data_IF_038253690523
#
_entry.id   IF_038253690523
#
_cell.length_a   1.000
_cell.length_b   1.000
_cell.length_c   1.000
_cell.angle_alpha   90.00
_cell.angle_beta   90.00
_cell.angle_gamma   90.00
#
_symmetry.space_group_name_H-M   'P 1'
#
loop_
_entity.id
_entity.type
_entity.pdbx_description
1 polymer ?
#
# COMPACT_ATOMS: atom_id res chain seq x y z
N UNK A 1 -15.22 52.27 41.72
CA UNK A 1 -14.68 51.22 42.31
C UNK A 1 -14.14 50.23 41.37
N UNK A 2 -12.80 49.29 41.59
CA UNK A 2 -12.75 48.26 40.13
C UNK A 2 -12.57 47.28 40.84
N UNK A 3 -12.54 45.65 40.20
CA UNK A 3 -12.65 44.42 40.59
C UNK A 3 -13.16 44.12 39.14
N UNK A 4 -12.76 42.75 38.98
CA UNK A 4 -11.71 41.55 38.30
C UNK A 4 -11.61 41.24 37.15
N UNK A 5 -10.19 40.60 37.10
CA UNK A 5 -9.85 40.00 35.89
C UNK A 5 -8.89 38.84 36.28
N UNK A 6 -8.83 37.46 35.09
CA UNK A 6 -9.68 37.10 34.50
C UNK A 6 -9.48 35.21 34.57
N UNK A 7 -9.00 34.47 33.87
CA UNK A 7 -9.86 33.75 32.65
C UNK A 7 -10.59 32.05 32.29
N UNK A 8 -10.80 32.21 31.16
CA UNK A 8 -10.34 30.59 30.40
C UNK A 8 -11.56 29.43 31.14
N UNK A 9 -12.13 28.80 30.50
CA UNK A 9 -12.28 27.44 29.72
C UNK A 9 -13.03 27.39 28.98
N UNK A 10 -12.81 26.83 27.60
CA UNK A 10 -12.22 25.37 27.08
C UNK A 10 -13.12 24.19 26.99
N UNK A 11 -14.01 24.33 25.94
CA UNK A 11 -14.50 22.93 25.21
C UNK A 11 -14.45 23.01 23.55
N UNK A 12 -13.65 22.79 22.88
CA UNK A 12 -13.06 20.99 22.24
C UNK A 12 -14.80 20.10 22.16
N UNK A 13 -15.18 20.39 20.99
CA UNK A 13 -15.43 19.61 20.30
C UNK A 13 -14.75 19.40 18.76
N UNK A 14 -14.63 18.40 18.36
CA UNK A 14 -14.03 17.77 17.24
C UNK A 14 -14.32 17.49 15.75
N UNK A 15 -13.20 18.06 15.00
CA UNK A 15 -12.87 18.53 13.65
C UNK A 15 -13.86 16.62 13.10
N UNK A 16 -15.19 16.71 12.94
CA UNK A 16 -15.98 15.61 12.34
C UNK A 16 -15.53 16.48 10.87
N UNK A 17 -15.05 16.10 10.22
CA UNK A 17 -14.02 15.88 8.96
C UNK A 17 -13.82 14.36 8.72
N UNK A 18 -15.00 14.15 8.50
CA UNK A 18 -15.30 12.62 7.74
C UNK A 18 -14.22 12.99 6.69
N UNK A 19 -13.01 12.27 6.85
CA UNK A 19 -12.34 12.27 5.68
C UNK A 19 -12.55 10.98 4.77
N UNK A 20 -13.69 11.55 4.39
CA UNK A 20 -13.83 10.68 2.66
C UNK A 20 -12.67 9.82 2.08
N UNK A 21 -12.12 8.98 2.96
CA UNK A 21 -10.84 8.52 1.94
C UNK A 21 -11.31 7.88 0.64
N UNK A 22 -10.53 8.94 -0.22
CA UNK A 22 -11.13 8.65 -1.67
C UNK A 22 -10.73 6.76 -1.75
N UNK A 23 -11.80 5.68 -1.84
CA UNK A 23 -11.85 4.67 -2.53
C UNK A 23 -10.93 4.54 -3.69
N UNK A 24 -9.72 3.90 -4.06
CA UNK A 24 -9.27 4.13 -5.73
C UNK A 24 -10.50 3.63 -6.51
N UNK A 25 -10.66 3.66 -7.54
CA UNK A 25 -11.24 3.07 -8.14
C UNK A 25 -11.24 1.63 -8.63
N UNK A 26 -11.80 0.42 -8.77
CA UNK A 26 -11.59 -0.81 -8.92
C UNK A 26 -10.26 -0.47 -10.49
N UNK A 27 -9.24 -1.07 -10.33
CA UNK A 27 -8.37 -1.07 -11.15
C UNK A 27 -8.87 -1.63 -12.12
N UNK A 28 -9.42 -1.28 -13.99
CA UNK A 28 -9.67 -1.60 -14.64
C UNK A 28 -9.23 -3.18 -14.91
N UNK A 29 -10.08 -4.12 -14.57
CA UNK A 29 -9.66 -5.50 -15.28
C UNK A 29 -9.31 -5.70 -16.82
N UNK A 30 -7.45 -6.02 -16.42
CA UNK A 30 -6.97 -6.03 -18.10
C UNK A 30 -7.83 -7.02 -18.66
N UNK A 31 -7.71 -7.61 -20.05
CA UNK A 31 -9.13 -8.74 -20.39
C UNK A 31 -8.19 -9.74 -20.06
N UNK A 32 -7.67 -10.60 -19.49
CA UNK A 32 -7.05 -11.74 -18.87
C UNK A 32 -7.61 -12.06 -17.68
N UNK A 33 -8.05 -11.76 -16.89
CA UNK A 33 -8.99 -12.41 -15.80
C UNK A 33 -9.86 -13.42 -15.51
N UNK A 34 -10.19 -13.95 -17.36
CA UNK A 34 -10.98 -15.32 -17.49
C UNK A 34 -10.29 -16.15 -16.85
N UNK A 35 -10.37 -16.73 -15.29
CA UNK A 35 -10.13 -18.37 -14.80
C UNK A 35 -8.73 -18.46 -14.46
N UNK A 36 -7.80 -17.54 -14.69
CA UNK A 36 -6.36 -17.63 -13.50
C UNK A 36 -6.51 -17.53 -12.09
N UNK A 37 -5.89 -18.13 -11.18
CA UNK A 37 -5.93 -18.32 -9.93
C UNK A 37 -5.08 -17.02 -9.70
N UNK A 38 -5.60 -16.13 -8.32
CA UNK A 38 -5.48 -15.12 -7.82
C UNK A 38 -4.00 -15.26 -6.92
N UNK A 39 -2.97 -14.61 -6.79
CA UNK A 39 -1.75 -15.18 -6.14
C UNK A 39 -1.46 -13.90 -5.69
N UNK A 40 -1.15 -13.69 -3.82
CA UNK A 40 -0.37 -12.95 -3.04
C UNK A 40 1.02 -12.89 -3.10
N UNK A 41 1.55 -11.93 -3.87
CA UNK A 41 3.26 -12.17 -4.18
C UNK A 41 3.46 -10.97 -3.01
N UNK A 42 4.21 -11.31 -1.69
CA UNK A 42 5.00 -10.46 -0.80
C UNK A 42 6.66 -10.39 -1.32
N UNK A 43 6.92 -9.22 -1.67
CA UNK A 43 7.89 -8.65 -1.84
C UNK A 43 8.75 -7.93 -0.87
N UNK A 44 10.29 -8.51 -0.60
CA UNK A 44 10.77 -7.50 0.20
C UNK A 44 11.56 -6.38 -0.06
N UNK A 45 11.80 -5.29 0.99
CA UNK A 45 12.07 -4.21 0.59
C UNK A 45 13.16 -3.88 1.60
N UNK A 46 13.69 -2.93 1.10
CA UNK A 46 15.29 -2.29 1.66
C UNK A 46 15.22 -0.97 1.62
N UNK A 47 15.86 -0.36 2.80
CA UNK A 47 16.07 1.29 2.67
C UNK A 47 17.41 1.19 2.78
N UNK A 48 18.03 2.05 2.42
CA UNK A 48 19.51 2.58 2.54
C UNK A 48 19.63 2.78 4.28
N UNK A 49 18.90 3.20 5.22
CA UNK A 49 19.13 3.50 6.23
C UNK A 49 19.41 2.37 6.65
N UNK A 50 18.93 1.05 6.02
CA UNK A 50 19.13 -0.41 6.93
C UNK A 50 17.70 -1.04 7.01
N UNK A 51 16.32 -0.03 7.12
CA UNK A 51 15.09 -0.46 7.89
C UNK A 51 14.45 -1.03 6.62
N UNK A 52 13.85 -2.67 6.68
CA UNK A 52 13.49 -3.67 5.92
C UNK A 52 12.13 -3.35 6.32
N UNK A 53 10.97 -3.68 4.70
CA UNK A 53 9.86 -3.54 5.01
C UNK A 53 9.35 -4.85 3.70
N UNK A 54 8.25 -4.92 3.40
CA UNK A 54 7.60 -5.46 2.15
C UNK A 54 6.87 -4.54 1.68
N UNK A 55 6.20 -4.94 0.33
CA UNK A 55 4.98 -4.47 -1.14
C UNK A 55 4.73 -5.45 -1.30
N UNK A 56 3.41 -5.98 -1.01
CA UNK A 56 2.46 -7.13 -1.51
C UNK A 56 1.68 -6.75 -3.17
N UNK A 57 1.43 -7.71 -3.59
CA UNK A 57 0.93 -7.78 -4.99
C UNK A 57 -0.36 -8.55 -5.30
N UNK A 58 -1.20 -8.61 -5.14
CA UNK A 58 -2.75 -9.17 -5.74
C UNK A 58 -2.27 -9.17 -7.52
N UNK A 59 -2.06 -10.63 -8.05
CA UNK A 59 -1.82 -11.00 -8.54
C UNK A 59 -2.46 -12.08 -9.95
N UNK A 60 -2.93 -12.36 -10.64
CA UNK A 60 -3.78 -13.57 -11.81
C UNK A 60 -2.54 -14.05 -12.46
N UNK A 61 -2.23 -15.40 -12.16
CA UNK A 61 -1.60 -15.61 -13.09
C UNK A 61 -1.19 -17.38 -13.06
N UNK A 62 -0.93 -18.29 -14.31
CA UNK A 62 -0.80 -20.03 -13.78
C UNK A 62 -0.32 -20.29 -12.98
N UNK A 63 1.17 -20.15 -12.97
CA UNK A 63 2.70 -20.44 -12.14
C UNK A 63 2.79 -19.02 -10.72
N UNK A 64 3.63 -19.43 -10.11
CA UNK A 64 4.07 -19.22 -9.36
C UNK A 64 5.38 -18.20 -9.60
N UNK A 65 6.48 -18.39 -10.61
CA UNK A 65 7.33 -17.97 -11.40
C UNK A 65 6.32 -16.60 -12.22
N UNK A 66 5.41 -16.77 -13.19
CA UNK A 66 4.10 -15.92 -13.72
C UNK A 66 3.84 -14.95 -12.60
N UNK A 67 3.51 -15.15 -11.39
CA UNK A 67 3.03 -14.12 -10.43
C UNK A 67 4.09 -13.03 -10.12
N UNK A 68 5.29 -14.04 -9.69
CA UNK A 68 6.39 -12.94 -9.44
C UNK A 68 6.86 -12.18 -10.32
N UNK A 69 7.14 -12.40 -11.67
CA UNK A 69 7.47 -11.69 -13.17
C UNK A 69 6.58 -10.48 -12.96
N UNK A 70 5.45 -10.65 -12.82
CA UNK A 70 4.15 -9.78 -13.20
C UNK A 70 4.28 -8.58 -11.83
N UNK A 71 4.43 -9.44 -10.70
CA UNK A 71 4.52 -8.34 -9.08
C UNK A 71 5.64 -7.64 -9.49
N UNK A 72 6.79 -8.31 -10.07
CA UNK A 72 8.14 -7.30 -10.45
C UNK A 72 7.79 -6.16 -10.94
N UNK A 73 7.02 -6.44 -11.97
CA UNK A 73 7.05 -5.38 -13.55
C UNK A 73 5.93 -4.35 -12.63
N UNK A 74 4.87 -5.09 -11.98
CA UNK A 74 4.07 -3.93 -10.84
C UNK A 74 4.62 -3.67 -9.92
N UNK A 75 6.06 -3.57 -9.24
CA UNK A 75 6.38 -3.10 -8.07
C UNK A 75 7.67 -1.59 -8.90
N UNK A 76 8.15 -2.35 -10.11
CA UNK A 76 8.63 -1.13 -10.88
C UNK A 76 7.56 0.07 -11.61
N UNK A 77 6.74 -0.13 -11.36
CA UNK A 77 5.84 0.69 -11.79
C UNK A 77 5.52 2.17 -10.86
N UNK A 78 5.70 3.35 -11.85
CA UNK A 78 5.52 4.16 -10.90
C UNK A 78 4.89 4.61 -9.78
N UNK A 79 3.70 4.12 -9.37
CA UNK A 79 3.05 4.18 -8.45
C UNK A 79 3.36 3.03 -7.09
N UNK A 80 3.71 2.37 -7.82
CA UNK A 80 4.10 0.92 -6.72
C UNK A 80 5.59 1.72 -6.09
N UNK A 81 6.95 2.48 -6.89
CA UNK A 81 7.68 3.02 -6.34
C UNK A 81 7.24 4.34 -5.48
N UNK A 82 6.76 5.00 -5.88
CA UNK A 82 6.44 6.40 -4.59
C UNK A 82 5.30 5.80 -3.46
N UNK A 83 4.63 4.61 -3.48
CA UNK A 83 4.22 3.83 -2.13
C UNK A 83 5.45 3.64 -1.54
N UNK A 84 6.93 3.52 -1.82
CA UNK A 84 7.82 3.10 -1.28
C UNK A 84 9.06 4.36 -0.36
N UNK A 85 8.69 5.13 -1.05
CA UNK A 85 9.46 6.51 -0.82
C UNK A 85 10.94 6.12 -0.60
N UNK A 86 11.37 5.49 -1.76
CA UNK A 86 12.83 5.59 -1.94
C UNK A 86 13.39 3.99 -1.31
N UNK A 87 12.38 3.32 -1.13
CA UNK A 87 12.73 1.37 -1.15
C UNK A 87 13.30 1.04 -2.35
N UNK A 88 14.13 0.26 -1.79
CA UNK A 88 14.43 -0.83 -2.85
C UNK A 88 13.74 -1.84 -2.79
N UNK A 89 13.82 -2.75 -3.83
CA UNK A 89 12.85 -4.22 -3.87
C UNK A 89 13.95 -5.09 -4.19
N UNK A 90 13.53 -6.08 -2.84
CA UNK A 90 14.90 -7.42 -3.14
C UNK A 90 13.76 -8.63 -3.68
N UNK A 91 14.18 -8.96 -5.60
CA UNK A 91 13.42 -10.07 -6.19
C UNK A 91 14.07 -11.36 -5.42
N UNK A 92 14.98 -11.15 -5.39
CA UNK A 92 15.21 -12.69 -4.84
C UNK A 92 14.81 -13.15 -3.13
N UNK A 93 14.51 -12.01 -2.56
CA UNK A 93 13.62 -12.55 -1.09
C UNK A 93 11.95 -12.67 -1.70
N UNK A 94 11.40 -12.55 -2.77
CA UNK A 94 10.13 -12.52 -3.19
C UNK A 94 9.56 -14.16 -3.33
N UNK A 95 8.11 -13.91 -2.47
CA UNK A 95 7.82 -15.25 -2.32
C UNK A 95 6.45 -14.66 -2.55
N UNK A 96 5.36 -15.73 -2.86
CA UNK A 96 3.80 -16.16 -3.64
C UNK A 96 3.70 -17.22 -2.95
N UNK A 97 2.10 -16.86 -2.89
CA UNK A 97 1.20 -17.62 -1.98
C UNK A 97 -0.28 -17.64 -2.86
N UNK A 98 -0.76 -18.70 -2.97
CA UNK A 98 -2.11 -18.76 -3.60
C UNK A 98 -3.26 -18.34 -2.53
N UNK A 99 -4.27 -17.16 -3.60
CA UNK A 99 -5.03 -16.19 -2.52
C UNK A 99 -6.17 -17.13 -2.87
N UNK A 100 -6.69 -17.99 -1.23
CA UNK A 100 -7.83 -18.47 -0.96
C UNK A 100 -8.91 -17.67 -1.07
#
# INVERSE_FOLDING_TARGET
>A
MALAVPPTSADSDADHRTVHRPVPPPRSCRAGDLGLPLWLVTMPTRLTTGAHGTQTFAVRALTIPDAIATATALAHSHQAATRRRGAEIDPLGACAAPFH
#
